data_IF_289638528046
#
_entry.id   IF_289638528046
#
_cell.length_a   1.000
_cell.length_b   1.000
_cell.length_c   1.000
_cell.angle_alpha   90.00
_cell.angle_beta   90.00
_cell.angle_gamma   90.00
#
_symmetry.space_group_name_H-M   'P 1'
#
loop_
_entity.id
_entity.type
_entity.pdbx_description
1 polymer ?
#
# COMPACT_ATOMS: atom_id res chain seq x y z
N UNK A 1 77.30 1.48 12.24
CA UNK A 1 76.23 2.04 12.57
C UNK A 1 74.92 2.95 12.50
N UNK A 2 73.92 1.88 11.04
CA UNK A 2 72.61 2.50 10.72
C UNK A 2 71.51 1.45 10.36
N UNK A 3 70.53 1.45 11.48
CA UNK A 3 69.93 0.69 10.77
C UNK A 3 68.96 0.99 9.68
N UNK A 4 68.55 -0.18 9.29
CA UNK A 4 67.51 0.14 7.99
C UNK A 4 66.63 -1.17 8.03
N UNK A 5 65.39 -1.25 8.73
CA UNK A 5 64.08 -2.42 8.43
C UNK A 5 63.97 -2.14 7.57
N UNK A 6 63.59 -3.62 7.12
CA UNK A 6 62.86 -4.01 5.88
C UNK A 6 61.18 -3.46 6.10
N UNK A 7 60.77 -3.15 4.63
CA UNK A 7 59.22 -2.89 4.22
C UNK A 7 59.11 -3.82 3.39
N UNK A 8 58.36 -4.95 3.80
CA UNK A 8 57.14 -5.38 2.87
C UNK A 8 56.02 -4.59 1.93
N UNK A 9 56.18 -5.05 0.63
CA UNK A 9 55.33 -4.38 -0.30
C UNK A 9 54.07 -4.45 0.16
N UNK A 10 52.95 -3.73 0.37
CA UNK A 10 51.63 -3.59 0.11
C UNK A 10 51.45 -3.81 -0.89
N UNK A 11 50.09 -4.21 -1.41
CA UNK A 11 48.80 -3.82 -2.47
C UNK A 11 48.15 -3.16 -2.02
N UNK A 12 47.79 -1.04 -2.02
CA UNK A 12 46.43 -0.92 -2.00
C UNK A 12 45.25 -1.66 -2.45
N UNK A 13 45.03 -2.14 -1.89
CA UNK A 13 43.29 -2.58 -1.99
C UNK A 13 42.54 -1.60 -1.87
N UNK A 14 41.90 -0.68 -2.90
CA UNK A 14 40.39 -0.07 -2.76
C UNK A 14 39.41 -0.87 -2.68
N UNK A 15 38.99 -0.71 -1.28
CA UNK A 15 37.45 -1.32 -1.14
C UNK A 15 36.43 -0.30 -1.56
N UNK A 16 36.41 -0.30 -2.47
CA UNK A 16 35.02 -0.08 -3.23
C UNK A 16 33.46 -0.94 -2.41
N UNK A 17 33.24 -0.23 -1.59
CA UNK A 17 32.03 -0.92 -1.01
C UNK A 17 30.96 -0.80 -2.13
N UNK A 18 30.57 -1.27 -3.20
CA UNK A 18 29.70 -1.63 -3.98
C UNK A 18 28.46 -1.62 -3.61
N UNK A 19 27.20 -0.83 -3.08
CA UNK A 19 26.02 -1.55 -2.96
C UNK A 19 25.18 -2.24 -4.20
N UNK A 20 25.25 -3.56 -3.81
CA UNK A 20 24.97 -4.92 -5.06
C UNK A 20 23.24 -4.40 -5.05
N UNK A 21 23.44 -3.73 -6.45
CA UNK A 21 22.13 -3.09 -6.85
C UNK A 21 22.09 -4.11 -7.69
N UNK A 22 20.62 -5.38 -7.51
CA UNK A 22 20.96 -6.33 -8.46
C UNK A 22 20.64 -6.63 -9.71
N UNK A 23 21.74 -7.18 -10.74
CA UNK A 23 21.97 -6.79 -12.24
C UNK A 23 21.09 -7.73 -12.81
N UNK A 24 19.84 -7.02 -13.29
CA UNK A 24 18.58 -7.38 -14.25
C UNK A 24 16.98 -7.08 -13.13
N UNK A 25 16.52 -6.69 -14.01
CA UNK A 25 14.81 -6.39 -12.79
C UNK A 25 14.15 -8.21 -12.72
N UNK A 26 14.26 -8.79 -11.47
CA UNK A 26 13.58 -9.85 -11.35
C UNK A 26 12.17 -9.37 -11.79
N UNK A 27 11.47 -10.47 -12.61
CA UNK A 27 10.08 -10.26 -12.93
C UNK A 27 9.46 -9.89 -12.15
N UNK A 28 9.41 -9.36 -10.50
CA UNK A 28 8.68 -9.31 -9.47
C UNK A 28 8.08 -7.91 -9.45
N UNK A 29 8.59 -7.06 -10.19
CA UNK A 29 8.44 -5.25 -10.32
C UNK A 29 7.98 -5.09 -11.30
N UNK A 30 7.21 -5.66 -12.11
CA UNK A 30 6.60 -5.26 -13.67
C UNK A 30 4.97 -4.18 -13.43
N UNK A 31 4.67 -4.13 -11.87
CA UNK A 31 3.44 -3.30 -11.63
C UNK A 31 3.99 -2.23 -10.68
N UNK A 32 3.43 -0.93 -10.58
CA UNK A 32 3.53 -0.11 -10.20
C UNK A 32 2.82 0.15 -8.59
N UNK A 33 3.82 0.67 -7.67
CA UNK A 33 3.28 0.63 -6.10
C UNK A 33 1.23 1.48 -6.45
N UNK A 34 0.87 1.50 -5.58
CA UNK A 34 -0.33 2.52 -5.07
C UNK A 34 0.50 3.93 -5.27
N UNK A 35 -0.71 4.62 -6.08
CA UNK A 35 -0.22 6.32 -6.55
C UNK A 35 -0.51 6.85 -5.62
N UNK A 36 -2.28 6.83 -5.17
CA UNK A 36 -2.92 8.12 -4.59
C UNK A 36 -3.42 7.22 -3.21
N UNK A 37 -3.39 7.89 -2.05
CA UNK A 37 -3.52 7.63 -0.65
C UNK A 37 -5.52 7.41 -0.86
N UNK A 38 -6.12 6.38 -0.29
CA UNK A 38 -7.37 6.04 -0.85
C UNK A 38 -7.57 5.27 -1.84
N UNK A 39 -6.95 5.01 -2.87
CA UNK A 39 -6.98 4.19 -4.23
C UNK A 39 -5.76 3.39 -4.48
N UNK A 40 -6.18 2.03 -3.79
CA UNK A 40 -5.03 1.07 -3.59
C UNK A 40 -4.66 0.38 -4.50
N UNK A 41 -5.49 0.23 -5.51
CA UNK A 41 -5.26 -0.43 -6.98
C UNK A 41 -5.52 0.03 -8.19
N UNK A 42 -4.79 1.74 -7.84
CA UNK A 42 -4.63 2.66 -9.34
C UNK A 42 -5.69 2.57 -10.37
N UNK A 43 -7.04 2.65 -9.66
CA UNK A 43 -8.08 2.62 -10.31
C UNK A 43 -7.93 3.98 -11.03
N UNK A 44 -8.29 3.67 -12.58
CA UNK A 44 -8.40 4.95 -13.62
C UNK A 44 -9.78 5.68 -13.58
N UNK A 45 -9.69 6.58 -13.67
CA UNK A 45 -11.38 7.29 -14.11
C UNK A 45 -11.82 7.28 -14.90
N UNK A 46 -13.24 7.31 -14.96
CA UNK A 46 -13.95 6.67 -15.91
C UNK A 46 -14.24 8.02 -16.84
N UNK A 47 -15.41 8.09 -17.32
CA UNK A 47 -16.24 9.13 -18.14
C UNK A 47 -16.65 9.94 -17.13
N UNK A 48 -16.63 11.32 -17.16
CA UNK A 48 -17.37 12.52 -16.73
C UNK A 48 -17.77 13.69 -18.11
N UNK A 49 -18.34 15.24 -17.70
CA UNK A 49 -18.51 15.62 -18.14
C UNK A 49 -17.49 16.38 -18.90
N UNK A 50 -16.01 16.38 -18.88
CA UNK A 50 -14.85 16.37 -18.91
C UNK A 50 -14.54 15.68 -19.81
N UNK A 51 -14.86 14.41 -20.19
CA UNK A 51 -14.27 13.44 -21.07
C UNK A 51 -13.85 12.26 -19.75
N UNK A 52 -12.86 11.08 -20.84
CA UNK A 52 -12.52 9.70 -19.87
C UNK A 52 -10.93 10.02 -19.96
N UNK A 53 -10.92 9.07 -18.69
CA UNK A 53 -9.41 9.37 -18.12
C UNK A 53 -8.46 8.37 -18.45
N UNK A 54 -9.15 7.45 -19.52
CA UNK A 54 -7.93 6.28 -20.39
C UNK A 54 -7.17 6.37 -21.25
N UNK A 55 -6.40 5.98 -21.32
CA UNK A 55 -5.59 5.83 -22.67
C UNK A 55 -6.00 5.89 -23.85
N UNK A 56 -6.08 6.60 -24.89
CA UNK A 56 -6.68 6.88 -26.03
C UNK A 56 -8.09 7.15 -26.05
N UNK A 57 -8.38 7.61 -24.85
CA UNK A 57 -9.56 8.39 -25.04
C UNK A 57 -9.73 9.72 -25.63
N UNK A 58 -10.94 10.25 -25.90
CA UNK A 58 -10.97 10.92 -27.38
C UNK A 58 -10.90 12.38 -25.94
N UNK A 59 -10.10 13.25 -26.41
CA UNK A 59 -10.10 15.06 -26.00
C UNK A 59 -10.71 15.63 -26.82
N UNK A 60 -11.68 16.33 -26.54
CA UNK A 60 -11.88 18.03 -27.13
C UNK A 60 -12.49 17.48 -28.64
N UNK A 61 -13.74 16.78 -28.31
CA UNK A 61 -15.03 16.31 -29.31
C UNK A 61 -14.04 15.72 -30.69
N UNK A 62 -12.57 15.00 -30.29
CA UNK A 62 -12.31 14.29 -31.43
C UNK A 62 -11.45 14.93 -32.25
N UNK A 63 -10.88 15.92 -31.10
CA UNK A 63 -9.44 16.75 -32.08
C UNK A 63 -7.99 16.07 -31.58
N UNK A 64 -8.02 14.84 -30.86
CA UNK A 64 -7.07 14.30 -30.02
C UNK A 64 -7.38 13.58 -29.17
N UNK A 65 -5.75 12.74 -29.05
CA UNK A 65 -6.47 10.96 -27.96
C UNK A 65 -5.56 11.58 -26.67
N UNK A 66 -6.02 10.70 -25.34
CA UNK A 66 -5.34 10.98 -24.17
C UNK A 66 -4.27 10.42 -24.43
N UNK A 67 -3.08 10.64 -23.91
CA UNK A 67 -1.35 10.35 -24.17
C UNK A 67 -1.18 9.49 -22.84
N UNK A 68 -1.98 10.05 -22.35
CA UNK A 68 -1.55 9.22 -20.65
C UNK A 68 -2.72 8.37 -19.86
N UNK A 69 -3.33 8.51 -18.34
CA UNK A 69 -3.77 7.96 -17.69
C UNK A 69 -4.24 8.65 -16.50
N UNK A 70 -5.44 8.74 -16.23
CA UNK A 70 -5.94 9.71 -15.13
C UNK A 70 -6.09 8.89 -14.28
N UNK A 71 -5.30 8.08 -13.13
CA UNK A 71 -5.47 7.81 -11.94
C UNK A 71 -6.38 8.40 -11.13
N UNK A 72 -7.56 7.96 -10.12
CA UNK A 72 -7.90 8.94 -9.40
C UNK A 72 -7.59 8.66 -7.98
N UNK A 73 -7.34 10.17 -7.63
CA UNK A 73 -6.87 10.86 -6.22
C UNK A 73 -7.60 11.94 -5.90
N UNK A 74 -7.83 11.79 -4.50
CA UNK A 74 -8.51 12.82 -3.82
C UNK A 74 -8.09 14.24 -4.04
N UNK A 75 -8.27 15.87 -4.04
CA UNK A 75 -7.34 16.64 -3.92
C UNK A 75 -7.33 16.55 -2.31
N UNK A 76 -5.84 16.96 -2.20
CA UNK A 76 -5.11 17.38 -0.63
C UNK A 76 -4.13 15.60 -0.94
N UNK A 77 -5.00 14.99 -0.87
CA UNK A 77 -4.34 13.17 -0.77
C UNK A 77 -2.63 13.10 -0.91
N UNK A 78 -2.41 12.42 -0.39
CA UNK A 78 -0.71 12.06 -0.31
C UNK A 78 -0.81 11.30 -1.51
N UNK A 79 0.27 11.41 -2.29
CA UNK A 79 0.71 11.00 -3.66
C UNK A 79 2.11 10.17 -3.20
N UNK A 80 2.55 8.87 -3.78
CA UNK A 80 3.28 8.08 -3.56
C UNK A 80 3.84 7.87 -4.90
N UNK A 81 5.43 7.58 -4.99
CA UNK A 81 6.30 7.19 -6.12
C UNK A 81 5.57 5.88 -6.18
N UNK A 82 5.68 5.58 -7.72
CA UNK A 82 4.47 4.10 -8.16
C UNK A 82 6.41 3.14 -8.60
N UNK A 83 7.35 3.54 -8.36
CA UNK A 83 8.66 3.34 -8.88
C UNK A 83 10.11 3.33 -8.28
N UNK A 84 10.57 3.08 -7.47
CA UNK A 84 11.99 3.86 -7.33
C UNK A 84 12.94 4.74 -8.37
N UNK A 85 13.55 5.66 -8.33
CA UNK A 85 13.83 6.14 -8.97
C UNK A 85 14.52 7.70 -9.12
N UNK A 86 15.04 8.50 -10.27
CA UNK A 86 15.41 9.70 -9.85
C UNK A 86 14.38 10.91 -10.13
N UNK A 87 13.82 11.55 -9.58
CA UNK A 87 13.25 12.77 -9.59
C UNK A 87 13.61 14.04 -10.63
N UNK A 88 13.39 14.46 -11.47
CA UNK A 88 13.61 15.36 -12.42
C UNK A 88 12.30 16.54 -12.72
N UNK A 89 12.05 17.88 -12.17
CA UNK A 89 11.13 18.83 -12.64
C UNK A 89 11.71 20.27 -12.10
N UNK A 90 10.75 21.17 -11.92
CA UNK A 90 9.06 20.92 -12.34
C UNK A 90 8.99 21.03 -13.78
N UNK A 91 7.93 19.98 -14.12
CA UNK A 91 6.88 19.68 -15.19
C UNK A 91 5.73 20.88 -15.44
N UNK A 92 5.63 21.65 -15.91
CA UNK A 92 4.58 22.30 -15.93
C UNK A 92 3.62 21.65 -17.95
N UNK A 93 2.36 21.09 -17.34
CA UNK A 93 1.59 20.63 -18.26
C UNK A 93 0.48 21.56 -18.99
N UNK A 94 0.03 22.82 -18.32
CA UNK A 94 -1.17 23.48 -18.88
C UNK A 94 -0.58 25.18 -19.53
N UNK A 95 1.11 25.29 -18.54
CA UNK A 95 1.13 26.23 -19.48
C UNK A 95 0.75 27.74 -19.17
N UNK A 96 -0.32 27.73 -18.32
CA UNK A 96 -1.30 29.05 -17.78
C UNK A 96 -1.45 29.10 -16.47
N UNK A 97 -0.39 29.28 -15.83
CA UNK A 97 -0.54 29.02 -14.16
C UNK A 97 -1.37 28.55 -13.51
N UNK A 98 -2.40 27.84 -14.05
CA UNK A 98 -4.19 27.08 -13.29
C UNK A 98 -3.31 26.62 -11.25
N UNK A 99 -3.86 26.42 -10.38
CA UNK A 99 -3.59 25.59 -9.32
C UNK A 99 -3.39 24.39 -9.80
N UNK A 100 -3.47 23.76 -10.68
CA UNK A 100 -2.88 22.12 -10.76
C UNK A 100 -1.84 22.10 -11.80
N UNK A 101 -0.92 23.18 -12.02
CA UNK A 101 0.04 23.26 -13.58
C UNK A 101 1.54 23.00 -12.74
N UNK A 102 1.66 22.18 -12.07
CA UNK A 102 2.54 21.40 -11.92
C UNK A 102 2.84 19.85 -11.82
N UNK A 103 4.60 19.42 -11.34
CA UNK A 103 4.71 17.61 -11.71
C UNK A 103 5.96 17.74 -11.68
N UNK A 104 5.96 16.64 -12.32
CA UNK A 104 7.80 15.86 -12.16
C UNK A 104 7.73 14.90 -13.39
N UNK A 105 8.94 14.61 -13.36
CA UNK A 105 9.50 12.90 -14.34
C UNK A 105 9.72 12.46 -13.12
N UNK A 106 10.01 11.34 -13.10
CA UNK A 106 10.30 10.29 -12.52
C UNK A 106 11.16 9.36 -13.40
N UNK A 107 12.33 8.91 -13.37
CA UNK A 107 13.24 8.30 -14.46
C UNK A 107 13.47 7.14 -13.52
N UNK A 108 13.85 6.14 -14.16
CA UNK A 108 14.51 4.72 -13.63
C UNK A 108 15.92 4.67 -14.57
N UNK A 109 16.97 4.71 -13.59
CA UNK A 109 17.88 4.98 -14.83
C UNK A 109 18.25 3.59 -15.17
N UNK A 110 19.06 3.63 -16.54
CA UNK A 110 19.26 2.22 -17.30
C UNK A 110 20.82 1.64 -16.72
N UNK A 111 21.25 1.01 -15.67
CA UNK A 111 22.33 0.27 -15.72
C UNK A 111 23.24 -0.22 -16.67
N UNK A 112 22.65 -0.33 -17.81
CA UNK A 112 22.96 -1.17 -19.23
C UNK A 112 24.00 0.36 -20.51
N UNK A 113 23.30 1.38 -19.85
CA UNK A 113 23.85 2.73 -20.59
C UNK A 113 23.09 3.56 -20.13
N UNK A 114 24.33 4.19 -19.40
CA UNK A 114 24.42 5.51 -18.54
C UNK A 114 23.47 6.52 -19.91
N UNK A 115 23.88 6.56 -20.60
CA UNK A 115 23.21 7.81 -21.79
C UNK A 115 21.38 7.40 -22.17
N UNK A 116 20.75 6.74 -21.89
CA UNK A 116 19.46 5.98 -21.76
C UNK A 116 18.63 6.06 -20.65
N UNK A 117 17.62 7.02 -20.53
CA UNK A 117 16.59 6.55 -19.57
C UNK A 117 15.89 5.20 -19.34
N UNK A 118 15.91 4.35 -19.11
CA UNK A 118 15.79 2.69 -18.99
C UNK A 118 13.81 2.69 -18.87
N UNK A 119 13.39 3.54 -18.17
CA UNK A 119 12.03 3.99 -18.52
C UNK A 119 11.62 5.28 -17.61
N UNK A 120 10.59 6.18 -18.05
CA UNK A 120 10.55 7.40 -17.91
C UNK A 120 9.11 7.76 -17.92
N UNK A 121 8.44 8.59 -16.48
CA UNK A 121 7.26 8.96 -16.43
C UNK A 121 7.25 10.64 -15.65
N UNK A 122 6.16 10.88 -16.64
CA UNK A 122 5.37 12.15 -15.88
C UNK A 122 4.28 12.08 -15.43
N UNK A 123 4.40 12.76 -13.84
CA UNK A 123 3.19 12.72 -13.00
C UNK A 123 2.63 14.33 -12.64
N UNK A 124 1.57 14.55 -13.48
CA UNK A 124 1.41 15.97 -13.31
C UNK A 124 -0.08 15.84 -12.37
N UNK A 125 -0.78 17.18 -11.56
CA UNK A 125 -1.51 17.40 -10.91
C UNK A 125 -1.10 17.14 -9.65
N UNK A 126 0.52 17.49 -9.09
CA UNK A 126 0.79 16.97 -8.36
C UNK A 126 1.54 18.36 -7.85
N UNK A 127 1.93 18.25 -6.60
CA UNK A 127 2.55 19.41 -5.72
C UNK A 127 3.75 18.47 -4.70
N UNK A 128 5.51 18.13 -5.77
CA UNK A 128 5.91 17.25 -4.76
C UNK A 128 6.60 17.98 -3.82
N UNK A 129 7.06 16.95 -2.76
CA UNK A 129 8.03 17.49 -2.00
C UNK A 129 8.93 17.47 -2.30
N UNK A 130 10.13 17.27 -3.55
CA UNK A 130 10.91 17.90 -3.85
C UNK A 130 10.67 17.62 -5.72
N UNK A 131 11.82 18.47 -5.80
CA UNK A 131 11.51 18.09 -7.51
C UNK A 131 12.62 17.04 -7.97
N UNK A 132 14.30 17.05 -7.27
CA UNK A 132 15.15 16.31 -7.77
C UNK A 132 15.71 15.54 -6.41
N UNK A 133 16.66 14.26 -6.46
CA UNK A 133 17.21 13.39 -6.27
C UNK A 133 16.36 11.70 -6.14
N UNK A 134 17.03 11.14 -5.24
CA UNK A 134 16.28 9.96 -5.33
C UNK A 134 15.07 9.14 -4.75
N UNK A 135 14.07 8.83 -5.04
CA UNK A 135 13.05 8.50 -4.16
C UNK A 135 12.26 6.99 -4.28
N UNK A 136 11.96 6.33 -3.04
CA UNK A 136 12.05 5.01 -3.41
C UNK A 136 10.54 4.70 -3.42
N UNK A 137 10.12 3.89 -4.12
CA UNK A 137 8.39 3.49 -4.43
C UNK A 137 7.89 2.99 -3.17
N UNK A 138 7.23 3.15 -3.51
CA UNK A 138 6.00 3.81 -2.23
C UNK A 138 6.04 4.85 -1.14
N UNK A 139 7.45 5.34 -1.04
CA UNK A 139 7.62 6.67 -0.59
C UNK A 139 7.00 7.86 -0.97
N UNK A 140 6.01 8.89 0.02
CA UNK A 140 5.58 9.60 0.03
C UNK A 140 6.12 10.78 -1.08
N UNK A 141 5.53 10.79 -2.33
CA UNK A 141 6.55 12.00 -3.18
C UNK A 141 5.71 13.08 -2.94
N UNK A 142 4.38 13.69 -3.08
CA UNK A 142 3.41 14.50 -2.74
C UNK A 142 2.25 14.58 -2.46
N UNK A 143 1.60 15.99 -2.46
CA UNK A 143 0.12 16.10 -2.39
C UNK A 143 -0.25 16.53 -3.89
N UNK A 144 -1.44 15.59 -4.23
CA UNK A 144 -2.62 15.91 -5.05
C UNK A 144 -2.85 17.42 -4.88
N UNK A 145 -2.38 17.90 -5.87
CA UNK A 145 -3.32 20.01 -6.21
C UNK A 145 -5.15 19.64 -6.24
N UNK A 146 -5.43 21.08 -5.86
CA UNK A 146 -7.00 21.17 -6.13
C UNK A 146 -7.59 21.30 -7.42
N UNK A 147 -7.86 20.36 -7.50
CA UNK A 147 -8.06 19.67 -9.32
C UNK A 147 -9.79 20.14 -9.21
N UNK A 148 -10.23 19.80 -8.16
CA UNK A 148 -12.40 20.49 -8.35
C UNK A 148 -12.03 21.65 -8.15
N UNK A 149 -11.24 22.65 -7.67
CA UNK A 149 -11.08 24.40 -8.12
C UNK A 149 -10.96 24.78 -9.52
N UNK A 150 -10.31 23.64 -10.41
CA UNK A 150 -9.91 24.34 -11.60
C UNK A 150 -10.92 23.60 -12.51
N UNK A 151 -11.13 22.38 -12.35
CA UNK A 151 -12.48 21.86 -13.11
C UNK A 151 -13.58 21.25 -12.06
N UNK A 152 -14.27 22.15 -11.38
CA UNK A 152 -15.46 21.94 -10.98
C UNK A 152 -15.96 20.50 -11.24
N UNK A 153 -16.82 19.04 -10.50
CA UNK A 153 -17.41 18.27 -11.25
C UNK A 153 -16.48 17.25 -11.93
N UNK A 154 -15.44 17.04 -12.23
CA UNK A 154 -14.23 16.34 -12.95
C UNK A 154 -14.21 14.99 -11.39
N UNK A 155 -13.80 14.00 -11.86
CA UNK A 155 -13.32 13.21 -10.74
C UNK A 155 -12.14 13.30 -10.65
N UNK A 156 -11.63 14.24 -9.47
CA UNK A 156 -10.17 14.34 -9.31
C UNK A 156 -9.48 13.22 -9.75
N UNK A 157 -7.87 13.66 -10.21
CA UNK A 157 -6.69 12.55 -10.38
C UNK A 157 -5.63 13.23 -10.38
N UNK A 158 -4.83 12.05 -10.52
CA UNK A 158 -2.96 12.18 -10.85
C UNK A 158 -3.09 12.17 -12.24
N UNK A 159 -2.56 12.71 -13.42
CA UNK A 159 -2.18 12.62 -14.52
C UNK A 159 -0.87 11.73 -14.87
N UNK A 160 -0.86 10.64 -15.46
CA UNK A 160 0.50 9.89 -15.55
C UNK A 160 0.58 9.61 -16.99
N UNK A 161 1.74 9.88 -17.70
CA UNK A 161 2.17 9.61 -19.09
C UNK A 161 3.86 8.85 -19.23
N UNK A 162 3.58 8.40 -19.97
CA UNK A 162 4.83 7.88 -20.27
C UNK A 162 5.86 8.59 -21.11
N UNK A 163 7.19 8.99 -21.03
CA UNK A 163 7.49 10.00 -21.56
C UNK A 163 8.06 9.88 -23.00
N UNK A 164 8.07 8.32 -23.31
CA UNK A 164 7.71 8.23 -24.94
C UNK A 164 6.00 8.25 -25.60
N UNK A 165 5.41 8.46 -24.78
CA UNK A 165 3.65 8.31 -24.86
C UNK A 165 3.38 6.73 -25.25
N UNK A 166 4.17 6.21 -24.57
CA UNK A 166 3.38 4.23 -25.26
C UNK A 166 2.38 4.66 -23.63
N UNK A 167 1.25 3.38 -23.64
CA UNK A 167 0.87 3.22 -22.89
C UNK A 167 0.83 2.50 -21.20
N UNK A 168 0.55 3.30 -20.81
CA UNK A 168 1.26 2.87 -19.12
C UNK A 168 0.07 1.75 -18.53
N UNK A 169 -0.95 1.86 -19.01
CA UNK A 169 -2.14 1.48 -18.42
C UNK A 169 -1.62 -0.39 -17.83
N UNK A 170 -0.82 -0.83 -18.64
CA UNK A 170 -0.35 -2.44 -17.54
C UNK A 170 0.10 -2.31 -16.33
N UNK A 171 1.24 -1.23 -16.21
CA UNK A 171 1.68 -1.26 -15.28
C UNK A 171 0.96 -0.47 -14.22
N UNK A 172 0.00 0.45 -14.37
CA UNK A 172 -1.19 0.47 -13.42
C UNK A 172 -2.13 -0.50 -12.68
N UNK A 173 -2.47 -1.85 -13.40
CA UNK A 173 -3.10 -2.84 -13.54
C UNK A 173 -2.32 -3.23 -11.98
N UNK A 174 -3.11 -3.06 -10.76
CA UNK A 174 -2.46 -3.43 -9.43
C UNK A 174 -2.07 -5.04 -9.54
N UNK A 175 -1.12 -6.13 -9.27
CA UNK A 175 -0.89 -7.31 -9.34
C UNK A 175 -2.20 -7.97 -8.68
N UNK A 176 -3.22 -8.31 -9.51
CA UNK A 176 -3.95 -9.51 -9.40
C UNK A 176 -2.79 -10.55 -9.24
N UNK A 177 -2.02 -10.95 -8.33
CA UNK A 177 -1.60 -12.05 -8.45
C UNK A 177 -1.74 -13.51 -8.94
N UNK A 178 -1.59 -13.87 -9.48
CA UNK A 178 -1.29 -15.51 -9.78
C UNK A 178 -0.40 -15.79 -8.84
N UNK A 179 -0.69 -16.68 -7.64
CA UNK A 179 0.14 -16.70 -6.40
C UNK A 179 1.99 -17.06 -7.04
N UNK A 180 2.74 -17.24 -6.34
CA UNK A 180 2.49 -16.32 -4.50
C UNK A 180 3.94 -15.85 -4.33
N UNK A 181 4.31 -14.45 -4.41
CA UNK A 181 5.28 -14.02 -3.46
C UNK A 181 5.39 -13.51 -2.35
N UNK A 182 6.38 -14.40 -1.71
CA UNK A 182 6.31 -14.16 -0.24
C UNK A 182 6.63 -12.82 -0.05
N UNK A 183 5.29 -12.20 0.80
CA UNK A 183 5.13 -11.64 1.50
C UNK A 183 4.97 -12.26 2.49
N UNK A 184 6.20 -12.48 3.70
CA UNK A 184 6.44 -13.58 4.63
C UNK A 184 5.41 -12.96 5.70
N UNK A 185 4.07 -11.87 5.92
CA UNK A 185 3.62 -11.46 6.61
C UNK A 185 2.15 -11.37 5.93
N UNK A 186 0.85 -11.07 6.57
CA UNK A 186 -0.43 -10.74 6.47
C UNK A 186 -0.29 -9.08 5.79
N UNK A 187 -1.27 -8.55 5.01
CA UNK A 187 -1.83 -7.62 4.48
C UNK A 187 -1.99 -7.20 6.00
N UNK A 188 -2.17 -5.66 5.27
CA UNK A 188 -3.19 -4.59 6.41
C UNK A 188 -4.37 -4.78 6.56
N UNK A 189 -4.64 -5.34 7.88
CA UNK A 189 -6.00 -5.60 8.15
C UNK A 189 -6.66 -4.67 8.90
N UNK A 190 -6.58 -3.47 9.02
CA UNK A 190 -7.51 -1.94 8.98
C UNK A 190 -7.11 -0.92 8.36
N UNK A 191 -7.77 -0.32 7.97
CA UNK A 191 -7.98 1.31 7.35
C UNK A 191 -6.96 1.93 8.03
N UNK A 192 -7.21 1.85 9.20
CA UNK A 192 -6.56 3.43 10.52
C UNK A 192 -5.31 2.92 10.70
N UNK A 193 -4.84 0.87 10.17
CA UNK A 193 -3.74 0.89 11.30
C UNK A 193 -2.95 0.14 10.33
N UNK A 194 -2.05 1.06 9.44
CA UNK A 194 -1.70 0.30 8.36
C UNK A 194 0.30 -0.70 8.76
N UNK A 195 -0.20 -0.63 9.88
CA UNK A 195 1.22 -1.61 10.35
C UNK A 195 0.73 -2.94 11.19
N UNK A 196 -0.37 -3.32 11.36
CA UNK A 196 -1.31 -4.11 11.96
C UNK A 196 -1.12 -3.79 13.63
N UNK A 197 -0.99 -2.38 14.32
CA UNK A 197 -0.51 -2.49 15.53
C UNK A 197 -1.32 -3.06 16.18
N UNK A 198 -0.68 -3.71 17.49
CA UNK A 198 -1.04 -4.91 18.51
C UNK A 198 -1.88 -3.94 19.58
N UNK A 199 -3.17 -4.12 20.24
CA UNK A 199 -3.56 -3.29 21.21
C UNK A 199 -2.82 -3.81 22.37
N UNK A 200 -2.32 -2.42 23.26
CA UNK A 200 -1.72 -2.68 24.51
C UNK A 200 -3.01 -3.12 25.79
N UNK A 201 -2.21 -2.85 26.75
CA UNK A 201 -3.32 -2.79 27.80
C UNK A 201 -4.21 -1.70 28.36
N UNK A 202 -5.35 -1.50 28.45
CA UNK A 202 -6.90 -1.04 29.00
C UNK A 202 -7.41 -1.77 29.78
N UNK A 203 -8.45 -0.85 30.68
CA UNK A 203 -9.30 -1.64 31.72
C UNK A 203 -9.94 -3.17 31.04
N UNK A 204 -9.84 -3.45 30.60
CA UNK A 204 -10.33 -4.72 29.95
C UNK A 204 -8.94 -5.63 29.77
N UNK A 205 -8.09 -5.22 29.85
CA UNK A 205 -7.22 -6.27 29.70
C UNK A 205 -6.21 -6.06 28.38
N UNK A 206 -5.05 -7.07 28.35
CA UNK A 206 -4.18 -6.63 27.16
C UNK A 206 -4.74 -7.11 25.83
N UNK A 207 -4.10 -6.92 24.30
CA UNK A 207 -4.39 -7.54 23.19
C UNK A 207 -3.19 -8.47 22.70
N UNK A 208 -2.53 -8.62 23.05
CA UNK A 208 -1.23 -9.27 22.70
C UNK A 208 -1.75 -10.97 23.27
N UNK A 209 -0.85 -12.07 22.29
CA UNK A 209 -0.86 -13.11 22.39
C UNK A 209 -0.77 -14.03 24.16
N UNK A 210 -1.57 -15.04 24.22
CA UNK A 210 -0.86 -15.28 25.54
C UNK A 210 -1.17 -13.98 26.91
N UNK A 211 -1.90 -12.84 26.68
CA UNK A 211 -2.47 -12.25 27.62
C UNK A 211 -3.09 -12.62 28.90
N UNK A 212 -2.90 -12.65 29.94
CA UNK A 212 -3.82 -12.73 30.94
C UNK A 212 -5.33 -12.38 31.51
N UNK A 213 -6.40 -13.53 30.94
CA UNK A 213 -7.65 -13.75 31.19
C UNK A 213 -8.10 -14.13 32.09
N UNK A 214 -9.48 -13.96 32.91
CA UNK A 214 -10.22 -14.61 34.49
C UNK A 214 -9.09 -14.46 35.25
N UNK A 215 -8.41 -13.98 35.41
CA UNK A 215 -7.60 -13.30 36.69
C UNK A 215 -6.16 -14.60 36.70
N UNK A 216 -5.70 -14.55 35.68
CA UNK A 216 -4.47 -15.34 35.37
C UNK A 216 -5.11 -16.80 34.70
N UNK A 217 -6.22 -17.42 35.09
CA UNK A 217 -6.80 -18.72 35.10
C UNK A 217 -6.47 -19.26 33.68
N UNK A 218 -6.74 -18.67 32.72
CA UNK A 218 -6.69 -18.28 30.99
C UNK A 218 -5.59 -17.22 30.56
N UNK A 219 -5.27 -17.72 28.98
CA UNK A 219 -5.04 -17.29 28.18
C UNK A 219 -5.57 -16.65 26.77
N UNK A 220 -5.01 -15.11 26.66
CA UNK A 220 -5.58 -15.00 25.11
C UNK A 220 -4.94 -15.48 23.94
N UNK A 221 -5.74 -16.56 23.29
CA UNK A 221 -5.57 -17.34 22.36
C UNK A 221 -5.52 -16.82 21.11
N UNK A 222 -5.80 -15.49 20.63
CA UNK A 222 -5.32 -14.53 19.28
C UNK A 222 -4.72 -13.70 20.15
N UNK A 223 -4.82 -12.38 18.76
CA UNK A 223 -4.31 -10.99 19.30
C UNK A 223 -5.62 -9.87 18.47
N UNK A 224 -5.47 -8.63 19.61
CA UNK A 224 -5.83 -7.88 18.76
C UNK A 224 -5.27 -6.67 18.68
N UNK A 225 -5.99 -6.72 16.71
CA UNK A 225 -5.35 -5.60 15.92
C UNK A 225 -5.66 -4.64 16.02
N UNK A 226 -5.43 -3.56 16.40
CA UNK A 226 -6.02 -2.01 16.50
C UNK A 226 -6.78 -1.26 15.24
N UNK A 227 -8.02 -1.34 15.48
CA UNK A 227 -8.87 -0.92 14.69
C UNK A 227 -9.99 -0.11 15.09
N UNK A 228 -10.56 0.99 14.66
CA UNK A 228 -11.90 1.87 15.17
C UNK A 228 -13.12 1.42 14.53
N UNK A 229 -14.61 1.71 15.70
CA UNK A 229 -15.41 1.02 15.34
C UNK A 229 -16.16 1.68 13.91
N UNK A 230 -16.63 0.79 13.19
CA UNK A 230 -17.06 1.27 11.76
C UNK A 230 -16.16 1.36 10.64
N UNK A 231 -14.74 1.17 10.62
CA UNK A 231 -13.59 0.91 9.95
C UNK A 231 -13.42 -0.10 8.73
N UNK A 232 -12.70 0.20 7.93
CA UNK A 232 -12.81 -0.86 6.72
C UNK A 232 -12.17 -1.65 7.21
N UNK A 233 -12.32 -2.36 7.26
CA UNK A 233 -11.16 -4.12 7.40
C UNK A 233 -11.16 -5.20 5.97
N UNK A 234 -9.73 -5.73 5.94
CA UNK A 234 -9.38 -6.21 4.78
C UNK A 234 -9.32 -7.54 4.92
N UNK A 235 -8.74 -8.25 3.65
CA UNK A 235 -8.29 -9.67 4.05
C UNK A 235 -6.80 -9.71 4.21
N UNK A 236 -6.31 -10.30 5.54
CA UNK A 236 -4.96 -10.53 5.84
C UNK A 236 -4.35 -11.19 4.70
N UNK A 237 -4.74 -12.32 4.04
CA UNK A 237 -4.35 -13.32 2.95
C UNK A 237 -5.55 -13.88 1.86
N UNK A 238 -5.09 -14.19 0.77
CA UNK A 238 -6.09 -14.49 0.33
C UNK A 238 -6.61 -16.36 0.32
N UNK A 239 -8.01 -16.41 0.05
CA UNK A 239 -8.30 -17.45 0.71
C UNK A 239 -9.67 -17.94 0.50
N UNK A 240 -10.38 -18.98 0.74
CA UNK A 240 -11.48 -19.56 1.25
C UNK A 240 -12.38 -19.02 2.48
N UNK A 241 -13.53 -18.06 2.36
CA UNK A 241 -14.22 -18.02 3.55
C UNK A 241 -15.45 -18.93 4.22
N UNK A 242 -15.08 -18.97 5.10
CA UNK A 242 -16.32 -19.83 6.02
C UNK A 242 -17.24 -19.02 7.22
N UNK A 243 -18.71 -19.15 7.51
CA UNK A 243 -18.85 -18.12 8.22
C UNK A 243 -20.15 -18.17 8.11
N UNK A 244 -20.86 -17.28 8.85
CA UNK A 244 -20.40 -17.06 10.18
C UNK A 244 -20.13 -17.27 11.44
N UNK A 245 -18.90 -16.94 12.06
CA UNK A 245 -18.59 -17.73 13.38
C UNK A 245 -18.92 -16.30 14.06
N UNK A 246 -19.70 -16.57 15.27
CA UNK A 246 -20.11 -16.06 16.68
C UNK A 246 -19.52 -17.05 17.88
N UNK A 247 -18.51 -15.49 18.39
CA UNK A 247 -17.94 -16.62 19.69
C UNK A 247 -18.44 -15.97 21.05
N UNK A 248 -19.42 -15.08 20.96
CA UNK A 248 -20.29 -15.17 22.39
C UNK A 248 -21.45 -15.82 22.56
N UNK A 249 -21.89 -15.84 21.48
CA UNK A 249 -23.27 -17.05 21.20
C UNK A 249 -24.22 -16.15 22.07
N UNK A 250 -24.22 -14.90 22.35
CA UNK A 250 -25.05 -14.09 23.07
C UNK A 250 -25.68 -13.35 22.74
N UNK A 251 -25.44 -12.89 21.17
CA UNK A 251 -25.99 -11.81 20.66
C UNK A 251 -25.72 -10.16 21.15
N UNK A 252 -24.22 -9.99 21.24
CA UNK A 252 -24.15 -8.83 21.67
C UNK A 252 -23.71 -8.26 19.93
N UNK A 253 -23.74 -6.98 20.21
CA UNK A 253 -23.60 -5.85 18.79
C UNK A 253 -22.24 -6.09 18.33
N UNK A 254 -21.13 -7.29 18.78
CA UNK A 254 -20.17 -7.70 17.80
C UNK A 254 -19.99 -8.98 17.48
N UNK A 255 -20.92 -9.93 18.21
CA UNK A 255 -20.89 -11.14 18.20
C UNK A 255 -21.12 -11.81 16.68
N UNK A 256 -19.63 -11.19 15.75
CA UNK A 256 -20.23 -11.69 14.74
C UNK A 256 -18.47 -11.90 13.76
N UNK A 257 -18.26 -12.54 12.08
CA UNK A 257 -16.97 -12.90 11.97
C UNK A 257 -16.99 -14.18 11.41
N UNK A 258 -15.65 -13.92 10.45
CA UNK A 258 -15.50 -15.15 9.46
C UNK A 258 -14.50 -15.44 9.55
N UNK A 259 -14.11 -16.81 8.99
CA UNK A 259 -13.04 -17.65 8.98
C UNK A 259 -12.38 -17.81 7.51
N UNK A 260 -11.26 -17.40 7.26
CA UNK A 260 -10.34 -17.41 6.29
C UNK A 260 -9.63 -18.49 6.58
N UNK A 261 -9.48 -19.09 5.14
CA UNK A 261 -8.42 -20.56 4.80
C UNK A 261 -8.01 -20.08 3.48
N UNK A 262 -6.94 -20.50 3.60
CA UNK A 262 -5.99 -20.55 2.00
C UNK A 262 -4.57 -19.25 2.48
N UNK A 263 -4.24 -20.05 1.25
CA UNK A 263 -2.35 -19.66 1.38
C UNK A 263 -1.19 -20.17 2.94
N UNK A 264 -1.45 -21.40 3.25
CA UNK A 264 -0.80 -21.92 4.44
C UNK A 264 -1.65 -21.32 5.86
N UNK A 265 -2.26 -20.13 5.58
CA UNK A 265 -3.15 -20.05 6.99
C UNK A 265 -4.70 -20.38 7.17
N UNK A 266 -4.96 -20.16 8.30
CA UNK A 266 -6.82 -20.51 8.90
C UNK A 266 -6.60 -19.93 9.80
N UNK A 267 -7.68 -18.49 9.66
CA UNK A 267 -7.83 -17.54 10.54
C UNK A 267 -9.24 -17.54 10.74
N UNK A 268 -9.05 -17.25 12.33
CA UNK A 268 -11.03 -16.49 12.35
C UNK A 268 -10.52 -15.02 12.68
N UNK A 269 -11.42 -14.18 12.21
CA UNK A 269 -11.64 -12.68 11.92
C UNK A 269 -12.73 -12.17 12.71
N UNK A 270 -12.68 -11.75 14.06
CA UNK A 270 -14.01 -11.61 14.79
C UNK A 270 -13.88 -9.99 15.39
N UNK A 271 -15.71 -9.78 15.56
CA UNK A 271 -15.70 -8.28 15.61
C UNK A 271 -16.31 -7.20 14.56
N UNK A 272 -15.71 -8.01 13.09
CA UNK A 272 -16.32 -7.83 11.66
C UNK A 272 -17.70 -8.29 11.18
N UNK A 273 -18.08 -7.15 10.86
CA UNK A 273 -19.47 -7.34 9.41
C UNK A 273 -18.85 -7.82 8.48
N UNK A 274 -18.69 -9.19 8.26
CA UNK A 274 -18.09 -8.91 6.59
C UNK A 274 -19.21 -8.99 5.32
N UNK A 275 -18.83 -8.57 4.80
CA UNK A 275 -19.53 -7.88 3.23
C UNK A 275 -20.17 -9.19 2.67
N UNK A 276 -19.35 -10.49 2.87
CA UNK A 276 -20.09 -11.78 2.59
C UNK A 276 -19.39 -12.93 3.35
N UNK A 277 -19.76 -13.70 3.77
CA UNK A 277 -19.24 -14.86 5.05
C UNK A 277 -18.80 -15.89 4.21
N UNK A 278 -19.41 -16.86 2.77
CA UNK A 278 -18.71 -17.37 1.90
C UNK A 278 -17.99 -17.20 0.72
N UNK A 279 -17.43 -17.81 0.08
CA UNK A 279 -16.60 -17.49 -1.54
C UNK A 279 -15.02 -16.82 -1.85
N UNK A 280 -14.70 -17.25 -1.74
CA UNK A 280 -13.00 -16.95 -2.51
C UNK A 280 -12.90 -15.22 -2.11
N UNK A 281 -11.79 -14.68 -1.58
CA UNK A 281 -11.11 -13.62 -1.15
C UNK A 281 -9.83 -13.55 -1.35
N UNK A 282 -9.75 -12.13 -1.55
CA UNK A 282 -7.72 -12.14 -2.36
C UNK A 282 -7.44 -11.17 -1.33
N UNK A 283 -5.85 -11.29 -0.76
CA UNK A 283 -5.22 -10.88 0.15
C UNK A 283 -5.50 -8.72 -0.30
N UNK A 284 -5.88 -8.12 0.98
CA UNK A 284 -5.87 -6.95 0.60
C UNK A 284 -7.06 -6.53 0.12
N UNK A 285 -8.40 -7.37 0.14
CA UNK A 285 -9.32 -7.25 -0.65
C UNK A 285 -10.54 -6.67 0.71
N UNK A 286 -11.40 -5.62 0.08
CA UNK A 286 -11.87 -5.47 1.57
C UNK A 286 -12.98 -6.42 1.97
N UNK A 287 -12.98 -7.16 3.15
CA UNK A 287 -13.49 -7.90 3.73
C UNK A 287 -14.98 -7.55 4.24
N UNK A 288 -15.14 -6.13 5.25
CA UNK A 288 -16.16 -6.01 6.15
C UNK A 288 -15.68 -4.67 7.26
N UNK A 289 -16.59 -4.43 7.71
CA UNK A 289 -16.70 -3.16 8.53
C UNK A 289 -16.64 -3.53 10.05
N UNK A 290 -15.54 -3.35 11.19
CA UNK A 290 -15.69 -3.34 11.99
C UNK A 290 -17.27 -3.25 12.89
N UNK A 291 -17.44 -3.76 13.62
CA UNK A 291 -18.13 -3.88 14.59
C UNK A 291 -18.18 -2.55 15.41
N UNK A 292 -19.48 -2.38 15.96
CA UNK A 292 -19.52 -1.30 17.21
C UNK A 292 -19.01 -1.50 18.66
N UNK A 293 -17.36 -1.86 18.64
CA UNK A 293 -17.33 -2.04 20.19
C UNK A 293 -17.52 -1.08 21.17
N UNK A 294 -17.18 -0.22 20.97
CA UNK A 294 -17.73 0.69 22.09
C UNK A 294 -18.82 0.52 22.90
N UNK A 295 -19.92 0.38 21.77
CA UNK A 295 -21.37 0.20 22.33
C UNK A 295 -21.30 -0.92 23.28
N UNK A 296 -20.36 -2.03 23.27
CA UNK A 296 -20.37 -3.47 24.10
C UNK A 296 -19.13 -3.19 25.66
N UNK A 297 -18.24 -2.46 25.05
CA UNK A 297 -17.37 -2.34 26.16
C UNK A 297 -16.90 -0.48 25.72
N UNK A 298 -17.00 -0.09 26.74
CA UNK A 298 -16.96 1.67 26.26
C UNK A 298 -15.11 1.66 27.28
N UNK A 299 -14.58 2.13 26.25
CA UNK A 299 -13.33 2.53 26.37
C UNK A 299 -12.64 1.59 26.41
N UNK A 300 -12.94 0.40 25.96
CA UNK A 300 -11.66 -0.38 25.50
C UNK A 300 -10.80 0.33 24.33
N UNK A 301 -9.81 -0.20 23.99
CA UNK A 301 -9.19 0.28 22.40
C UNK A 301 -10.07 -0.80 21.43
N UNK A 302 -10.84 0.16 20.67
CA UNK A 302 -11.31 -1.26 19.48
C UNK A 302 -10.62 -1.68 19.03
N UNK A 303 -10.94 -3.01 18.14
CA UNK A 303 -10.07 -3.51 17.57
C UNK A 303 -10.21 -5.15 16.88
N UNK A 304 -9.89 -5.38 16.05
CA UNK A 304 -10.36 -6.96 15.58
C UNK A 304 -9.86 -7.90 16.13
N UNK A 305 -10.13 -8.50 16.29
CA UNK A 305 -9.64 -10.22 17.47
C UNK A 305 -9.20 -11.25 16.13
N UNK A 306 -7.99 -11.72 15.96
CA UNK A 306 -7.45 -12.45 15.19
C UNK A 306 -6.71 -13.55 16.09
N UNK A 307 -7.67 -14.50 15.39
CA UNK A 307 -6.75 -16.10 16.17
C UNK A 307 -6.56 -17.46 15.02
N UNK A 308 -5.24 -17.44 14.93
CA UNK A 308 -5.36 -18.72 14.23
C UNK A 308 -6.16 -19.94 14.47
N UNK A 309 -6.56 -20.55 13.36
CA UNK A 309 -7.58 -22.07 13.62
C UNK A 309 -7.14 -22.97 14.89
N UNK A 310 -5.88 -23.30 14.92
CA UNK A 310 -5.26 -23.91 15.93
C UNK A 310 -4.59 -23.40 16.74
N UNK A 311 -4.85 -22.16 17.67
CA UNK A 311 -5.21 -21.26 18.24
C UNK A 311 -3.44 -21.06 18.76
N UNK A 312 -2.44 -20.94 17.75
CA UNK A 312 -0.82 -20.31 17.65
C UNK A 312 -0.99 -19.31 17.21
N UNK A 313 0.27 -18.43 17.91
CA UNK A 313 0.69 -17.50 18.00
C UNK A 313 0.67 -16.57 16.19
N UNK A 314 -0.37 -15.57 16.03
CA UNK A 314 -0.31 -15.05 14.51
C UNK A 314 0.53 -14.08 14.47
N UNK A 315 1.23 -13.75 15.66
CA UNK A 315 1.93 -12.40 15.67
C UNK A 315 3.13 -12.07 14.60
N UNK A 316 3.87 -13.01 14.18
CA UNK A 316 4.74 -13.33 13.36
C UNK A 316 4.32 -12.54 11.92
N UNK A 317 2.93 -13.05 11.44
CA UNK A 317 2.17 -12.78 10.31
C UNK A 317 1.91 -11.59 10.47
N UNK A 318 2.06 -11.01 11.19
CA UNK A 318 1.07 -9.58 11.25
C UNK A 318 2.32 -8.06 11.78
N UNK A 319 3.59 -8.50 11.92
CA UNK A 319 4.54 -7.63 11.62
C UNK A 319 4.99 -7.49 10.16
N UNK A 320 4.75 -6.22 9.78
CA UNK A 320 5.74 -5.80 8.47
C UNK A 320 6.83 -5.00 9.31
N UNK A 321 8.09 -5.97 9.15
CA UNK A 321 9.41 -5.70 8.85
C UNK A 321 9.48 -4.19 10.23
N UNK A 322 9.21 -4.72 11.78
CA UNK A 322 10.50 -4.41 12.46
C UNK A 322 12.11 -4.44 12.02
N UNK A 323 12.52 -3.47 11.87
CA UNK A 323 13.94 -3.43 11.07
C UNK A 323 15.57 -4.51 11.69
N UNK A 324 15.31 -5.28 11.01
CA UNK A 324 16.71 -5.68 11.51
C UNK A 324 17.70 -5.10 10.24
#
# INVERSE_FOLDING_TARGET
>A
PRMFLNFPSFPLSLTVFGTQWDVHPPQQHRHWAQICRGNPTNKIRGCDKYGCGGYGADRHSGKGKHVGVDVICADGATVYAPFSGQLSGPIKFFHNGNAIDDGMHLMFPDFTSPLSPGYCVKLVCIHPIRYHGTIQRGQELGRMLPMQRVFPGITSHIHVENCDRSDPTDLLKPVVPPFPHHDRGWAVVCSGNPTNEIRGCDRYGCGYYGAPRKNGKEKHVGVDVICSDGATVYAPFSGQLSGPIKFFHNGNAIDDGVQISGSGFCVKLLCIHPIKYNGVIEKGQVLGKMLPMQRVFPGITSHIHVENCDRSDPTSNLQRGKGQ
#
